data_IF_432083481727
#
_entry.id   IF_432083481727
#
_cell.length_a   1.000
_cell.length_b   1.000
_cell.length_c   1.000
_cell.angle_alpha   90.00
_cell.angle_beta   90.00
_cell.angle_gamma   90.00
#
_symmetry.space_group_name_H-M   'P 1'
#
loop_
_entity.id
_entity.type
_entity.pdbx_description
1 polymer ?
#
# COMPACT_ATOMS: atom_id res chain seq x y z
N UNK A 1 49.53 -42.58 61.46
CA UNK A 1 48.32 -42.51 62.34
C UNK A 1 48.23 -40.93 62.19
N UNK A 2 46.86 -41.00 62.14
CA UNK A 2 46.59 -39.35 62.80
C UNK A 2 46.86 -37.81 61.99
N UNK A 3 45.93 -37.03 61.18
CA UNK A 3 44.38 -36.87 62.02
C UNK A 3 43.80 -36.06 60.14
N UNK A 4 42.45 -36.45 59.87
CA UNK A 4 41.78 -35.43 59.30
C UNK A 4 41.78 -33.97 59.01
N UNK A 5 42.20 -33.50 58.44
CA UNK A 5 41.84 -31.62 58.07
C UNK A 5 40.93 -31.30 56.93
N UNK A 6 40.09 -30.88 57.32
CA UNK A 6 38.74 -30.18 57.08
C UNK A 6 38.58 -29.51 55.36
N UNK A 7 37.55 -29.69 54.43
CA UNK A 7 37.17 -29.18 53.42
C UNK A 7 36.82 -27.45 53.92
N UNK A 8 37.66 -26.67 53.01
CA UNK A 8 36.78 -25.22 52.93
C UNK A 8 37.11 -24.74 51.48
N UNK A 9 36.28 -24.71 50.35
CA UNK A 9 36.42 -24.21 49.40
C UNK A 9 36.69 -22.85 49.05
N UNK A 10 38.18 -22.31 48.11
CA UNK A 10 38.34 -20.91 48.01
C UNK A 10 37.55 -19.97 46.90
N UNK A 11 37.43 -18.73 47.37
CA UNK A 11 37.52 -17.62 46.53
C UNK A 11 36.22 -17.83 45.63
N UNK A 12 35.30 -16.74 46.21
CA UNK A 12 34.09 -16.02 44.87
C UNK A 12 35.20 -14.97 44.08
N UNK A 13 34.63 -15.39 42.51
CA UNK A 13 35.17 -14.36 41.98
C UNK A 13 34.31 -13.52 41.62
N UNK A 14 34.40 -12.08 42.11
CA UNK A 14 33.69 -11.33 41.49
C UNK A 14 33.36 -11.12 40.31
N UNK A 15 32.42 -11.48 39.70
CA UNK A 15 31.77 -11.34 38.63
C UNK A 15 32.22 -9.57 37.73
N UNK A 16 33.09 -8.87 37.23
CA UNK A 16 33.23 -7.68 36.99
C UNK A 16 31.79 -7.91 35.57
N UNK A 17 31.13 -6.91 35.34
CA UNK A 17 30.03 -6.84 34.66
C UNK A 17 30.54 -5.91 33.57
N UNK A 18 30.80 -6.45 32.24
CA UNK A 18 31.58 -5.53 31.37
C UNK A 18 30.57 -4.43 30.67
N UNK A 19 31.54 -3.19 31.15
CA UNK A 19 31.12 -1.78 30.45
C UNK A 19 29.82 -1.55 29.22
N UNK A 20 28.91 -1.15 29.60
CA UNK A 20 27.77 -1.51 28.47
C UNK A 20 28.59 -0.19 27.57
N UNK A 21 28.57 -1.28 26.06
CA UNK A 21 28.86 -0.21 25.62
C UNK A 21 28.63 1.37 24.83
N UNK A 22 29.52 1.89 25.24
CA UNK A 22 28.73 3.24 25.08
C UNK A 22 28.07 3.35 23.25
N UNK A 23 26.28 3.94 23.71
CA UNK A 23 25.94 3.58 22.25
C UNK A 23 26.34 5.41 21.56
N UNK A 24 26.72 5.32 20.31
CA UNK A 24 27.14 6.56 19.55
C UNK A 24 26.20 7.57 20.09
N UNK A 25 26.41 8.62 20.14
CA UNK A 25 25.74 9.90 20.12
C UNK A 25 24.51 9.83 19.33
N UNK A 26 23.95 10.41 19.86
CA UNK A 26 22.69 10.54 18.78
C UNK A 26 23.14 11.68 17.44
N UNK A 27 23.00 11.27 16.29
CA UNK A 27 23.09 12.18 15.02
C UNK A 27 23.01 13.83 15.05
N UNK A 28 23.82 14.75 14.96
CA UNK A 28 23.08 16.15 14.74
C UNK A 28 21.50 16.38 13.74
N UNK A 29 21.04 17.03 14.53
CA UNK A 29 19.68 17.03 13.70
C UNK A 29 19.69 18.10 12.80
N UNK A 30 18.55 18.09 11.75
CA UNK A 30 18.91 18.86 10.92
C UNK A 30 18.54 20.34 11.71
N UNK A 31 18.85 21.43 10.47
CA UNK A 31 18.45 22.35 10.58
C UNK A 31 17.12 22.55 10.65
N UNK A 32 16.56 23.54 12.10
CA UNK A 32 15.02 23.73 12.32
C UNK A 32 14.05 22.24 12.78
N UNK A 33 14.93 21.03 13.27
CA UNK A 33 14.62 20.13 13.96
C UNK A 33 15.33 19.79 15.22
N UNK A 34 15.84 20.86 15.79
CA UNK A 34 16.33 20.82 17.21
C UNK A 34 15.22 21.29 17.94
N UNK A 35 15.43 20.39 19.57
CA UNK A 35 14.87 21.42 20.48
C UNK A 35 16.07 20.74 21.66
N UNK A 36 15.94 22.81 22.72
CA UNK A 36 17.12 22.91 23.39
C UNK A 36 17.26 21.59 24.60
N UNK A 37 18.50 20.85 25.14
CA UNK A 37 18.06 19.99 25.84
C UNK A 37 17.91 20.39 27.45
N UNK A 38 16.62 19.87 27.99
CA UNK A 38 16.50 19.93 29.25
C UNK A 38 16.39 18.81 30.05
N UNK A 39 15.63 18.44 31.47
CA UNK A 39 15.45 17.65 32.18
C UNK A 39 14.84 16.17 32.00
N UNK A 40 13.68 17.47 31.08
CA UNK A 40 12.59 16.49 30.36
C UNK A 40 12.24 15.97 28.79
N UNK A 41 13.81 16.56 28.24
CA UNK A 41 13.78 15.97 27.09
C UNK A 41 15.68 16.08 26.73
N UNK A 42 16.26 14.89 27.26
CA UNK A 42 17.16 14.26 27.24
C UNK A 42 17.56 14.32 25.53
N UNK A 43 18.78 14.82 25.28
CA UNK A 43 19.05 14.36 24.06
C UNK A 43 19.41 12.69 23.64
N UNK A 44 18.60 12.35 22.91
CA UNK A 44 18.45 11.01 22.28
C UNK A 44 17.90 10.74 20.91
N UNK A 45 17.94 9.19 20.58
CA UNK A 45 17.76 8.92 19.24
C UNK A 45 15.85 8.99 19.19
N UNK A 46 15.13 9.52 17.87
CA UNK A 46 14.26 9.93 17.59
C UNK A 46 13.40 8.24 18.13
N UNK A 47 14.03 7.10 18.09
CA UNK A 47 12.80 5.84 18.46
C UNK A 47 12.85 6.37 19.68
N UNK A 48 14.19 6.50 20.38
CA UNK A 48 13.12 6.70 22.14
C UNK A 48 12.48 8.01 22.96
N UNK A 49 13.01 8.95 21.91
CA UNK A 49 11.97 9.63 22.65
C UNK A 49 10.73 9.49 23.05
N UNK A 50 10.34 9.02 22.47
CA UNK A 50 9.24 8.76 23.36
C UNK A 50 8.85 8.29 24.76
N UNK A 51 9.76 7.07 25.38
CA UNK A 51 10.34 6.94 26.14
C UNK A 51 10.86 8.05 26.89
N UNK A 52 12.16 8.08 26.40
CA UNK A 52 12.82 9.15 27.68
C UNK A 52 12.56 10.45 27.57
N UNK A 53 12.02 10.79 26.88
CA UNK A 53 10.66 12.08 27.12
C UNK A 53 10.15 12.56 28.12
N UNK A 54 9.94 13.06 29.30
CA UNK A 54 8.87 13.31 30.35
C UNK A 54 8.14 14.64 30.62
N UNK A 55 7.51 14.57 31.35
CA UNK A 55 6.90 16.35 32.18
C UNK A 55 6.84 15.77 33.51
N UNK A 56 6.67 16.50 34.39
CA UNK A 56 6.55 17.13 35.58
C UNK A 56 5.23 15.87 36.34
N UNK A 57 4.03 16.04 34.98
CA UNK A 57 3.31 15.12 35.43
C UNK A 57 3.64 13.34 35.34
N UNK A 58 4.22 13.39 34.39
CA UNK A 58 4.74 11.78 33.86
C UNK A 58 5.85 11.20 35.23
N UNK A 59 6.64 12.24 35.48
CA UNK A 59 7.41 11.86 36.62
C UNK A 59 6.47 11.63 37.92
N UNK A 60 5.39 12.43 38.39
CA UNK A 60 4.36 12.03 39.28
C UNK A 60 4.03 11.20 39.53
N UNK A 61 3.63 10.87 38.28
CA UNK A 61 2.64 8.84 37.89
C UNK A 61 3.90 8.51 38.43
N UNK A 62 4.96 8.38 37.74
CA UNK A 62 6.02 7.33 37.85
C UNK A 62 6.32 7.07 39.55
N UNK A 63 6.25 8.08 40.35
CA UNK A 63 6.61 8.24 41.83
C UNK A 63 5.07 7.51 42.38
N UNK A 64 3.92 7.88 42.08
CA UNK A 64 2.19 7.60 42.95
C UNK A 64 2.93 5.96 42.47
N UNK A 65 3.48 5.67 41.49
CA UNK A 65 3.57 4.01 40.97
C UNK A 65 4.66 3.53 42.02
N UNK A 66 5.42 3.88 41.95
CA UNK A 66 6.69 3.23 42.56
C UNK A 66 6.56 2.83 44.41
N UNK A 67 5.20 4.18 44.41
CA UNK A 67 4.68 3.82 46.17
C UNK A 67 3.64 2.53 46.48
N UNK A 68 3.08 1.71 45.21
CA UNK A 68 2.15 0.54 45.21
C UNK A 68 2.82 -0.56 44.27
N UNK A 69 4.00 -0.42 43.99
CA UNK A 69 4.57 -1.19 42.73
C UNK A 69 6.36 -1.56 43.08
N UNK A 70 6.77 -2.54 43.08
CA UNK A 70 8.40 -2.63 43.17
C UNK A 70 8.88 -1.99 41.55
N UNK A 71 9.63 -1.03 41.27
CA UNK A 71 10.39 -0.78 39.93
C UNK A 71 10.38 -1.50 38.96
N UNK A 72 11.07 -2.66 39.49
CA UNK A 72 10.90 -3.73 38.16
C UNK A 72 9.78 -4.16 37.68
N UNK A 73 8.84 -4.20 38.42
CA UNK A 73 7.29 -4.16 37.40
C UNK A 73 6.86 -3.68 36.99
N UNK A 74 7.39 -2.20 37.33
CA UNK A 74 6.43 -0.82 36.33
C UNK A 74 7.39 -0.77 35.33
N UNK A 75 8.89 -1.19 35.29
CA UNK A 75 10.01 -0.98 34.25
C UNK A 75 9.18 -1.88 33.37
N UNK A 76 9.42 -3.31 33.57
CA UNK A 76 8.74 -4.40 32.52
C UNK A 76 7.77 -4.11 31.65
N UNK A 77 6.44 -3.11 32.36
CA UNK A 77 5.58 -3.33 31.98
C UNK A 77 5.32 -2.12 30.92
N UNK A 78 5.96 -1.14 31.03
CA UNK A 78 6.63 -0.10 29.90
C UNK A 78 7.85 -0.28 28.66
N UNK A 79 8.67 -1.24 29.33
CA UNK A 79 9.17 -1.86 28.38
C UNK A 79 8.93 -2.84 27.16
N UNK A 80 7.93 -3.35 27.98
CA UNK A 80 6.70 -4.63 27.00
C UNK A 80 5.75 -3.32 26.03
N UNK A 81 5.30 -2.41 26.97
CA UNK A 81 4.35 -1.59 26.21
C UNK A 81 5.00 -1.13 24.94
N UNK A 82 6.49 -0.87 25.78
CA UNK A 82 6.96 0.21 24.09
C UNK A 82 6.99 -0.77 22.80
N UNK A 83 8.17 -2.42 23.19
CA UNK A 83 8.26 -3.43 22.00
C UNK A 83 7.10 -3.82 21.26
N UNK A 84 5.77 -3.28 21.74
CA UNK A 84 4.50 -3.14 20.97
C UNK A 84 4.49 -2.16 19.23
N UNK A 85 5.26 -1.07 19.72
CA UNK A 85 5.73 -0.06 18.49
C UNK A 85 6.92 -0.79 17.67
N UNK A 86 6.52 -1.21 16.55
CA UNK A 86 7.73 -0.56 15.72
C UNK A 86 8.75 0.16 15.25
N UNK A 87 9.99 0.04 15.39
CA UNK A 87 11.07 0.96 15.06
C UNK A 87 10.91 2.23 14.29
N UNK A 88 9.94 1.91 12.87
CA UNK A 88 9.50 3.50 12.06
C UNK A 88 8.48 3.56 12.68
N UNK A 89 7.23 3.28 13.52
CA UNK A 89 6.67 3.84 13.88
C UNK A 89 7.38 5.05 15.66
N UNK A 90 7.78 4.39 15.73
CA UNK A 90 8.48 5.09 17.34
C UNK A 90 8.85 6.53 16.84
N UNK A 91 9.95 6.41 15.64
CA UNK A 91 10.45 7.57 14.63
C UNK A 91 9.43 8.44 14.11
N UNK A 92 8.32 7.94 13.72
CA UNK A 92 7.34 9.19 13.16
C UNK A 92 6.43 9.73 14.53
N UNK A 93 6.36 8.93 15.73
CA UNK A 93 5.11 9.55 16.81
C UNK A 93 6.28 10.38 17.29
N UNK A 94 7.68 10.18 17.12
CA UNK A 94 8.51 11.11 17.72
C UNK A 94 9.05 12.25 16.97
N UNK A 95 8.58 12.17 15.88
CA UNK A 95 8.20 13.91 14.70
C UNK A 95 7.81 14.67 15.66
N UNK A 96 6.17 13.85 15.96
CA UNK A 96 5.22 14.35 16.46
C UNK A 96 5.60 14.98 17.94
N UNK A 97 6.38 14.62 18.49
CA UNK A 97 6.56 14.97 20.11
C UNK A 97 7.16 16.09 20.00
N UNK A 98 8.58 15.77 19.19
CA UNK A 98 9.76 17.04 18.77
C UNK A 98 8.29 18.81 18.09
N UNK A 99 7.77 18.14 17.34
CA UNK A 99 6.85 19.17 16.75
C UNK A 99 6.11 19.77 17.82
N UNK A 100 5.54 19.36 18.38
CA UNK A 100 4.64 19.71 19.67
C UNK A 100 5.72 20.41 20.52
N UNK A 101 6.36 20.42 21.19
CA UNK A 101 7.18 20.73 22.13
C UNK A 101 8.08 22.00 21.42
N UNK A 102 8.31 22.14 19.91
CA UNK A 102 8.85 23.03 19.57
C UNK A 102 8.00 24.25 19.13
N UNK A 103 6.46 23.65 19.45
CA UNK A 103 5.44 24.35 19.18
C UNK A 103 5.42 25.23 20.74
N UNK A 104 4.85 24.08 21.58
CA UNK A 104 4.92 24.97 23.16
C UNK A 104 6.23 25.57 23.72
N UNK A 105 7.43 25.36 22.98
CA UNK A 105 8.73 26.61 23.37
C UNK A 105 8.33 27.55 22.61
N UNK A 106 7.91 27.41 21.70
CA UNK A 106 7.66 28.97 21.04
C UNK A 106 6.64 29.84 21.34
N UNK A 107 5.45 29.24 22.03
CA UNK A 107 4.04 29.77 22.58
C UNK A 107 4.97 29.82 23.51
N UNK A 108 5.67 29.52 24.28
CA UNK A 108 6.17 29.76 25.82
C UNK A 108 4.83 28.67 26.85
N UNK A 109 4.42 27.96 27.01
CA UNK A 109 3.32 27.01 27.38
C UNK A 109 4.74 26.53 28.49
N UNK A 110 3.93 26.60 29.63
CA UNK A 110 4.61 25.74 31.08
C UNK A 110 4.70 24.37 30.62
N UNK A 111 5.89 24.11 31.23
CA UNK A 111 5.86 22.39 30.98
C UNK A 111 4.90 21.52 31.97
N UNK A 112 4.45 21.93 33.11
CA UNK A 112 3.55 21.56 33.71
C UNK A 112 1.91 20.97 32.97
N UNK A 113 1.89 22.50 31.95
CA UNK A 113 0.36 22.61 30.85
C UNK A 113 0.99 21.60 29.60
N UNK A 114 1.99 20.89 29.01
CA UNK A 114 2.48 20.17 28.30
C UNK A 114 1.76 18.66 28.48
N UNK A 115 1.23 18.10 29.63
CA UNK A 115 0.75 17.22 29.64
C UNK A 115 0.18 16.85 31.09
N UNK A 116 -1.33 16.85 30.97
CA UNK A 116 -1.80 16.17 30.07
C UNK A 116 -2.38 17.32 28.91
N UNK A 117 -1.95 16.67 28.08
CA UNK A 117 -2.38 18.25 26.89
C UNK A 117 -3.73 18.82 26.65
N UNK A 118 -4.17 20.10 26.93
CA UNK A 118 -5.77 20.53 26.75
C UNK A 118 -6.16 20.66 25.63
N UNK A 119 -7.76 19.84 25.30
CA UNK A 119 -7.86 20.23 24.28
C UNK A 119 -7.50 21.55 23.12
N UNK A 120 -7.66 22.84 23.69
CA UNK A 120 -7.55 23.85 23.19
C UNK A 120 -5.78 23.68 22.81
N UNK A 121 -4.96 23.58 23.94
CA UNK A 121 -3.45 23.78 23.41
C UNK A 121 -3.30 22.48 22.23
N UNK A 122 -4.22 21.42 22.05
CA UNK A 122 -3.64 20.56 21.06
C UNK A 122 -4.64 21.12 19.66
N UNK A 123 -5.27 21.75 19.64
CA UNK A 123 -6.29 22.21 19.05
C UNK A 123 -5.60 23.75 18.23
N UNK A 124 -4.75 24.32 19.20
CA UNK A 124 -3.78 25.37 19.01
C UNK A 124 -2.41 24.91 18.42
N UNK A 125 -2.45 23.83 18.90
CA UNK A 125 -0.66 23.19 17.74
C UNK A 125 -1.08 22.74 16.62
N UNK A 126 -2.13 22.04 16.66
CA UNK A 126 -3.13 21.58 14.85
C UNK A 126 -3.25 22.65 14.19
N UNK A 127 -4.02 24.10 14.82
CA UNK A 127 -3.73 25.10 14.04
C UNK A 127 -2.28 25.73 13.91
N UNK A 128 -1.59 26.29 14.50
CA UNK A 128 -0.09 26.63 14.16
C UNK A 128 0.59 25.41 12.68
N UNK A 129 0.00 24.64 12.41
CA UNK A 129 1.00 23.63 11.60
C UNK A 129 -0.08 23.92 10.07
N UNK A 130 -1.55 24.36 10.11
CA UNK A 130 -2.48 23.77 9.36
C UNK A 130 -1.94 24.74 7.74
N UNK A 131 -2.21 24.27 7.11
CA UNK A 131 -1.85 24.64 5.72
C UNK A 131 -0.43 24.79 5.57
N UNK A 132 0.43 24.62 6.61
CA UNK A 132 2.20 24.23 6.10
C UNK A 132 2.58 23.12 6.00
N UNK A 133 1.89 21.99 6.46
CA UNK A 133 2.25 20.81 6.01
C UNK A 133 0.65 19.85 5.96
N UNK A 134 0.58 18.60 5.25
CA UNK A 134 -0.24 17.84 4.76
C UNK A 134 -0.95 17.58 6.03
N UNK A 135 -2.42 17.87 6.03
CA UNK A 135 -3.31 17.29 7.18
C UNK A 135 -2.94 15.75 7.59
N UNK A 136 -2.73 14.98 7.06
CA UNK A 136 -2.28 13.52 7.26
C UNK A 136 -0.92 13.61 8.30
N UNK A 137 0.18 14.55 8.13
CA UNK A 137 1.31 14.72 8.51
C UNK A 137 0.51 15.07 9.91
N UNK A 138 -0.08 15.95 10.12
CA UNK A 138 -0.72 16.39 11.81
C UNK A 138 -1.88 15.36 12.47
N UNK A 139 -2.24 14.48 11.90
CA UNK A 139 -2.54 13.29 12.29
C UNK A 139 -2.11 12.34 13.12
N UNK A 140 -0.77 12.43 12.05
CA UNK A 140 0.27 11.39 12.02
C UNK A 140 1.17 11.73 13.93
N UNK A 141 1.04 12.82 13.59
CA UNK A 141 1.82 13.89 14.87
C UNK A 141 1.00 13.61 16.51
N UNK A 142 -0.46 13.78 16.25
CA UNK A 142 -1.54 13.64 17.32
C UNK A 142 -0.92 12.13 17.37
N UNK A 143 -1.40 10.92 16.64
CA UNK A 143 -0.93 9.99 17.19
C UNK A 143 0.38 9.37 17.80
N UNK A 144 1.15 10.18 17.74
CA UNK A 144 2.26 10.51 18.20
C UNK A 144 2.24 10.59 19.82
N UNK A 145 1.71 11.96 19.75
CA UNK A 145 0.82 12.54 20.85
C UNK A 145 0.24 11.49 22.11
N UNK A 146 -0.72 11.13 21.55
CA UNK A 146 -1.62 9.88 22.20
C UNK A 146 -1.16 8.89 22.65
N UNK A 147 0.09 8.61 22.12
CA UNK A 147 0.99 7.28 22.20
C UNK A 147 1.52 7.45 23.23
N UNK A 148 1.96 9.00 23.56
CA UNK A 148 3.05 9.43 24.75
C UNK A 148 2.28 9.95 25.79
N UNK A 149 0.84 10.10 25.76
CA UNK A 149 -0.05 9.95 26.79
C UNK A 149 -0.44 8.88 27.17
N UNK A 150 -0.62 7.94 26.47
CA UNK A 150 -0.88 6.45 27.17
C UNK A 150 0.18 5.67 27.71
N UNK A 151 1.43 5.82 26.71
CA UNK A 151 2.74 5.58 27.81
C UNK A 151 2.67 6.01 29.22
N UNK A 152 2.79 7.41 29.48
CA UNK A 152 2.70 8.42 30.62
C UNK A 152 1.61 8.37 31.31
N UNK A 153 0.91 7.48 31.17
CA UNK A 153 -0.52 7.79 31.97
C UNK A 153 -1.29 8.55 32.43
N UNK A 154 -1.36 9.57 31.41
CA UNK A 154 -1.87 10.88 30.78
C UNK A 154 -2.87 10.46 30.26
N UNK A 155 -4.43 11.47 31.08
CA UNK A 155 -5.25 11.60 30.02
C UNK A 155 -5.68 12.04 29.13
N UNK A 156 -6.38 11.51 27.99
CA UNK A 156 -6.27 12.05 26.23
C UNK A 156 -7.51 12.48 25.79
N UNK A 157 -7.58 13.53 25.26
CA UNK A 157 -9.43 13.66 24.80
C UNK A 157 -9.56 13.34 24.03
N UNK A 158 -10.46 11.86 24.18
CA UNK A 158 -10.55 10.33 22.71
C UNK A 158 -11.87 11.48 22.07
N UNK A 159 -12.52 11.44 22.73
CA UNK A 159 -13.84 12.78 22.24
C UNK A 159 -14.12 13.78 21.95
N UNK A 160 -12.66 14.54 21.82
CA UNK A 160 -12.99 16.20 21.50
C UNK A 160 -13.88 16.31 19.91
N UNK A 161 -14.68 17.07 20.04
CA UNK A 161 -15.43 17.86 18.69
C UNK A 161 -14.73 18.53 17.90
N UNK A 162 -14.05 19.40 18.85
CA UNK A 162 -12.81 20.67 18.43
C UNK A 162 -12.10 20.03 17.85
N UNK A 163 -11.28 19.33 17.98
CA UNK A 163 -10.06 18.44 17.86
C UNK A 163 -10.46 17.80 16.44
N UNK A 164 -11.66 17.04 16.69
CA UNK A 164 -12.49 16.24 14.89
C UNK A 164 -12.42 17.96 14.05
N UNK A 165 -13.19 18.68 14.79
CA UNK A 165 -13.17 20.13 13.67
C UNK A 165 -11.47 20.86 13.51
N UNK A 166 -11.29 21.44 14.18
CA UNK A 166 -9.54 21.92 13.06
C UNK A 166 -8.80 20.80 12.36
N UNK A 167 -8.96 19.53 13.23
CA UNK A 167 -8.59 18.43 12.23
C UNK A 167 -9.25 18.27 10.63
N UNK A 168 -10.10 18.62 10.37
CA UNK A 168 -10.75 18.52 9.51
C UNK A 168 -10.30 20.21 8.52
N UNK A 169 -10.26 21.12 9.34
CA UNK A 169 -9.58 22.63 8.36
C UNK A 169 -7.83 22.01 8.05
N UNK A 170 -7.39 21.75 8.92
CA UNK A 170 -6.30 21.70 8.93
C UNK A 170 -5.93 20.48 7.82
N UNK A 171 -6.58 19.52 7.33
CA UNK A 171 -6.63 18.41 6.06
C UNK A 171 -7.26 19.01 4.67
N UNK A 172 -8.44 20.17 4.81
CA UNK A 172 -8.54 21.35 3.94
C UNK A 172 -7.50 21.76 3.16
N UNK A 173 -6.82 22.74 4.36
CA UNK A 173 -5.80 23.90 3.99
C UNK A 173 -4.80 23.30 3.67
N UNK A 174 -4.36 22.00 4.17
CA UNK A 174 -2.73 21.22 3.73
C UNK A 174 -3.33 19.98 2.40
N UNK A 175 -4.26 20.63 1.82
CA UNK A 175 -4.84 19.79 0.55
C UNK A 175 -3.57 19.74 -0.63
N UNK A 176 -3.16 20.82 -0.72
CA UNK A 176 -2.58 21.41 -1.84
C UNK A 176 -0.69 20.97 -1.40
N UNK A 177 -0.58 20.00 -0.28
CA UNK A 177 0.62 19.25 0.49
C UNK A 177 0.51 17.58 0.43
N UNK A 178 -0.59 17.33 -0.14
CA UNK A 178 -1.24 16.20 -0.37
C UNK A 178 -0.32 15.80 -1.24
N UNK A 179 0.44 14.52 -1.41
CA UNK A 179 1.29 13.87 -2.80
C UNK A 179 0.56 13.67 -3.56
N UNK A 180 0.50 13.37 -4.89
CA UNK A 180 0.08 12.93 -5.93
C UNK A 180 0.12 11.60 -6.03
N UNK A 181 -1.36 11.02 -6.62
CA UNK A 181 -1.71 9.53 -6.10
C UNK A 181 -0.51 9.09 -7.35
N UNK A 182 0.03 7.47 -6.89
CA UNK A 182 1.04 7.18 -7.90
C UNK A 182 0.68 6.62 -8.81
N UNK A 183 0.98 6.46 -9.69
CA UNK A 183 0.85 5.97 -10.96
C UNK A 183 0.94 4.11 -10.82
N UNK A 184 -0.10 3.21 -11.18
CA UNK A 184 -0.08 1.94 -11.60
C UNK A 184 1.03 1.85 -12.33
N UNK A 185 1.93 0.93 -12.22
CA UNK A 185 2.41 -0.02 -13.10
C UNK A 185 1.52 -0.35 -14.14
N UNK A 186 1.65 -0.54 -15.56
CA UNK A 186 0.87 -1.23 -16.16
C UNK A 186 1.67 -2.71 -17.31
N UNK A 187 0.80 -3.38 -17.72
CA UNK A 187 0.85 -4.11 -18.83
C UNK A 187 2.56 -3.63 -20.03
N UNK A 188 2.40 -2.24 -20.15
CA UNK A 188 3.54 -1.58 -21.10
C UNK A 188 4.25 -1.52 -20.88
N UNK A 189 4.39 -1.46 -19.17
CA UNK A 189 5.96 -1.34 -17.97
C UNK A 189 6.50 -2.59 -18.54
N UNK A 190 5.87 -4.02 -18.07
CA UNK A 190 6.25 -5.12 -17.88
C UNK A 190 6.77 -5.67 -19.32
N UNK A 191 6.19 -4.95 -20.23
CA UNK A 191 6.61 -5.74 -21.79
C UNK A 191 7.98 -5.36 -21.95
N UNK A 192 8.05 -3.52 -21.66
CA UNK A 192 8.87 -2.61 -21.86
C UNK A 192 10.11 -3.76 -21.10
N UNK A 193 10.06 -3.34 -19.71
CA UNK A 193 10.99 -4.60 -19.11
C UNK A 193 11.36 -5.77 -19.40
N UNK A 194 10.86 -6.58 -19.86
CA UNK A 194 10.75 -8.03 -20.27
C UNK A 194 12.03 -7.87 -21.52
N UNK A 195 11.78 -6.71 -22.82
CA UNK A 195 12.22 -6.55 -23.90
C UNK A 195 14.11 -5.85 -23.56
N UNK A 196 14.14 -5.09 -22.24
CA UNK A 196 15.19 -4.57 -22.05
C UNK A 196 16.24 -5.27 -20.82
N UNK A 197 15.40 -6.57 -20.37
CA UNK A 197 16.65 -7.53 -19.39
C UNK A 197 17.12 -8.58 -20.60
N UNK A 198 18.37 -8.37 -20.17
CA UNK A 198 18.58 -9.72 -20.40
C UNK A 198 18.54 -11.37 -19.26
N UNK A 199 17.78 -11.70 -20.17
CA UNK A 199 16.84 -13.15 -19.11
C UNK A 199 18.42 -14.40 -19.16
N UNK A 200 19.34 -14.18 -19.57
CA UNK A 200 20.54 -14.84 -19.69
C UNK A 200 21.26 -14.49 -18.10
N UNK A 201 21.43 -13.44 -17.83
CA UNK A 201 21.65 -12.78 -16.44
C UNK A 201 21.21 -13.32 -15.07
N UNK A 202 21.85 -14.05 -13.79
CA UNK A 202 20.78 -14.11 -13.52
C UNK A 202 20.46 -13.33 -12.11
N UNK A 203 20.84 -12.17 -12.37
CA UNK A 203 20.75 -10.53 -11.58
C UNK A 203 19.05 -10.75 -12.22
N UNK A 204 19.13 -10.19 -13.59
CA UNK A 204 17.71 -9.61 -14.42
C UNK A 204 16.81 -10.38 -14.51
N UNK A 205 16.75 -11.95 -14.22
CA UNK A 205 15.97 -13.28 -13.81
C UNK A 205 15.64 -12.96 -12.68
N UNK A 206 16.22 -12.48 -11.30
CA UNK A 206 15.69 -12.21 -10.29
C UNK A 206 14.52 -10.63 -10.38
N UNK A 207 15.34 -9.24 -11.01
CA UNK A 207 14.54 -8.80 -11.37
C UNK A 207 12.93 -9.24 -12.07
N UNK A 208 13.01 -9.72 -12.86
CA UNK A 208 12.24 -10.16 -13.74
C UNK A 208 10.71 -11.47 -12.69
N UNK A 209 11.12 -11.70 -11.93
CA UNK A 209 10.54 -12.45 -10.88
C UNK A 209 10.03 -11.65 -9.92
N UNK A 210 10.70 -11.27 -9.16
CA UNK A 210 10.23 -9.98 -8.34
C UNK A 210 9.11 -8.60 -8.90
N UNK A 211 9.30 -8.54 -9.90
CA UNK A 211 8.36 -7.62 -10.57
C UNK A 211 7.04 -8.27 -10.93
N UNK A 212 6.98 -9.37 -11.54
CA UNK A 212 5.23 -9.89 -11.95
C UNK A 212 5.33 -10.53 -10.49
N UNK A 213 6.18 -11.33 -9.62
CA UNK A 213 5.40 -12.05 -8.03
C UNK A 213 4.91 -10.42 -7.56
N UNK A 214 5.45 -9.27 -7.68
CA UNK A 214 4.79 -8.05 -6.81
C UNK A 214 3.76 -7.63 -7.78
N UNK A 215 3.31 -7.49 -8.91
CA UNK A 215 2.11 -7.28 -9.90
C UNK A 215 1.40 -8.44 -9.94
N UNK A 216 1.20 -9.53 -10.50
CA UNK A 216 0.16 -10.39 -10.17
C UNK A 216 0.00 -10.70 -8.82
N UNK A 217 1.01 -10.60 -8.16
CA UNK A 217 0.40 -11.45 -6.59
C UNK A 217 -0.34 -10.70 -5.75
N UNK A 218 -0.09 -9.03 -5.92
CA UNK A 218 -0.41 -7.51 -5.61
C UNK A 218 0.38 -7.50 -3.97
N UNK A 219 1.80 -7.86 -4.07
CA UNK A 219 2.57 -7.73 -2.94
C UNK A 219 3.40 -6.35 -2.89
N UNK A 220 3.81 -6.48 -1.71
CA UNK A 220 4.64 -5.07 -1.37
C UNK A 220 6.36 -5.54 -1.60
N UNK A 221 6.84 -4.74 -2.29
CA UNK A 221 8.01 -5.06 -2.93
C UNK A 221 9.33 -4.80 -1.65
N UNK A 222 8.69 -4.43 -0.42
CA UNK A 222 9.55 -4.92 0.50
C UNK A 222 9.06 -6.31 1.24
N UNK A 223 8.07 -7.18 0.73
CA UNK A 223 7.75 -8.38 1.44
C UNK A 223 8.64 -8.88 0.44
N UNK A 224 9.50 -8.81 -0.54
CA UNK A 224 9.90 -9.78 -1.81
C UNK A 224 11.79 -9.55 -1.81
N UNK A 225 12.18 -8.51 -1.06
CA UNK A 225 13.37 -7.34 -1.22
C UNK A 225 14.01 -7.37 0.40
N UNK A 226 14.98 -6.99 0.17
CA UNK A 226 15.84 -6.73 1.09
C UNK A 226 16.11 -5.23 1.71
N UNK A 227 15.95 -4.35 2.50
CA UNK A 227 16.13 -2.73 2.81
C UNK A 227 17.33 -2.52 2.17
N UNK A 228 18.66 -3.40 2.67
CA UNK A 228 19.59 -3.37 2.32
C UNK A 228 20.50 -4.63 2.40
N UNK A 229 22.26 -4.71 2.25
CA UNK A 229 22.70 -6.00 2.15
C UNK A 229 22.97 -6.78 2.74
N UNK A 230 23.26 -5.38 4.34
CA UNK A 230 23.50 -5.90 5.65
C UNK A 230 22.07 -5.97 6.29
N UNK A 231 20.96 -5.80 5.78
CA UNK A 231 19.99 -5.33 6.58
C UNK A 231 19.32 -7.39 6.32
N UNK A 232 19.73 -8.03 6.50
CA UNK A 232 19.28 -9.74 5.77
C UNK A 232 19.13 -10.25 7.45
N UNK A 233 18.16 -10.71 8.14
CA UNK A 233 17.87 -11.34 9.41
C UNK A 233 17.38 -12.21 9.02
N UNK A 234 17.98 -13.63 9.30
CA UNK A 234 17.57 -14.91 9.00
C UNK A 234 16.56 -15.46 9.64
N UNK A 235 16.43 -15.21 10.87
CA UNK A 235 15.07 -15.30 11.83
C UNK A 235 13.84 -14.86 11.34
N UNK A 236 13.87 -13.44 10.47
CA UNK A 236 12.40 -12.75 9.81
C UNK A 236 12.36 -13.64 8.22
N UNK A 237 12.80 -14.04 8.04
CA UNK A 237 12.64 -14.07 6.15
C UNK A 237 12.51 -15.80 5.41
N UNK A 238 12.94 -16.84 6.14
CA UNK A 238 12.09 -17.91 5.51
C UNK A 238 10.86 -18.78 5.96
N UNK A 239 10.41 -18.48 4.73
CA UNK A 239 8.98 -19.08 4.27
C UNK A 239 8.21 -17.90 3.41
N UNK A 240 7.14 -17.74 2.85
CA UNK A 240 6.58 -16.35 2.95
C UNK A 240 5.46 -16.02 4.28
N UNK A 241 6.25 -15.88 5.41
CA UNK A 241 5.43 -16.25 6.38
C UNK A 241 5.35 -14.85 6.93
N UNK A 242 4.78 -13.16 6.24
CA UNK A 242 4.60 -12.26 6.21
C UNK A 242 3.58 -11.43 5.28
N UNK A 243 2.66 -10.52 6.18
CA UNK A 243 2.20 -9.14 5.60
C UNK A 243 2.71 -8.65 6.61
N UNK A 244 2.96 -7.20 6.02
CA UNK A 244 3.13 -5.77 6.96
C UNK A 244 1.99 -5.54 8.07
N UNK A 245 0.69 -6.22 7.90
CA UNK A 245 -0.23 -6.30 8.89
C UNK A 245 -0.24 -7.51 9.83
N UNK A 246 0.15 -8.58 9.31
CA UNK A 246 -0.06 -9.80 10.58
C UNK A 246 1.12 -10.06 10.81
N UNK A 247 1.95 -9.22 10.89
CA UNK A 247 3.73 -9.40 11.91
C UNK A 247 4.41 -10.61 12.01
N UNK A 248 3.69 -11.66 12.38
CA UNK A 248 3.88 -13.00 12.36
C UNK A 248 3.63 -14.26 11.53
N UNK A 249 2.51 -14.25 10.97
CA UNK A 249 1.69 -14.81 9.87
C UNK A 249 1.83 -14.61 8.49
N UNK A 250 1.87 -15.89 8.27
CA UNK A 250 2.19 -15.75 6.51
C UNK A 250 1.50 -15.65 5.31
N UNK A 251 1.62 -15.20 4.33
CA UNK A 251 0.28 -15.13 2.97
C UNK A 251 0.61 -16.41 2.32
N UNK A 252 -0.07 -17.38 1.65
CA UNK A 252 0.07 -18.08 0.52
C UNK A 252 0.69 -17.04 -0.86
N UNK A 253 1.04 -16.93 -1.69
CA UNK A 253 0.95 -16.24 -2.92
C UNK A 253 0.32 -17.15 -3.97
N UNK A 254 -1.03 -16.33 -4.25
CA UNK A 254 -1.56 -17.02 -5.65
C UNK A 254 -0.98 -16.18 -6.53
N UNK A 255 -0.56 -16.70 -7.84
CA UNK A 255 -0.36 -16.25 -9.11
C UNK A 255 -1.02 -16.67 -9.82
N UNK A 256 -1.89 -16.34 -10.77
CA UNK A 256 -2.64 -17.23 -12.20
C UNK A 256 -1.17 -17.13 -12.96
N UNK A 257 -1.24 -18.33 -13.75
CA UNK A 257 -0.80 -18.31 -15.16
C UNK A 257 -1.83 -17.85 -16.03
N UNK A 258 -1.70 -16.65 -16.58
CA UNK A 258 -2.81 -16.64 -17.04
C UNK A 258 -2.60 -15.53 -18.73
N UNK A 259 -0.68 -15.05 -18.78
CA UNK A 259 -0.39 -14.06 -19.69
C UNK A 259 1.43 -14.72 -19.88
N UNK A 260 1.00 -15.63 -21.07
CA UNK A 260 2.64 -15.99 -21.45
C UNK A 260 3.65 -15.14 -21.72
N UNK A 261 3.35 -13.91 -21.91
CA UNK A 261 5.08 -12.96 -22.29
C UNK A 261 5.06 -12.44 -20.69
N UNK A 262 4.39 -12.11 -19.82
CA UNK A 262 4.13 -11.96 -18.59
C UNK A 262 4.18 -12.81 -17.22
N UNK A 263 4.21 -14.01 -17.76
CA UNK A 263 3.92 -15.24 -16.97
C UNK A 263 4.73 -15.37 -15.17
N UNK A 264 4.05 -14.75 -13.98
CA UNK A 264 4.80 -14.91 -12.97
C UNK A 264 5.20 -16.43 -12.81
N UNK A 265 4.74 -17.32 -13.07
CA UNK A 265 5.58 -18.89 -13.16
C UNK A 265 6.63 -18.65 -13.67
N UNK A 266 6.39 -18.47 -15.06
CA UNK A 266 8.02 -18.94 -15.77
C UNK A 266 8.83 -18.15 -15.49
N UNK A 267 8.70 -16.77 -14.88
CA UNK A 267 9.78 -16.10 -14.79
C UNK A 267 10.12 -16.48 -13.01
N UNK A 268 9.37 -16.87 -12.49
CA UNK A 268 10.08 -17.72 -11.01
C UNK A 268 10.85 -19.04 -11.29
N UNK A 269 10.41 -20.25 -12.29
CA UNK A 269 11.31 -21.20 -12.56
C UNK A 269 12.40 -20.51 -13.50
N UNK A 270 12.42 -19.18 -13.90
CA UNK A 270 13.49 -19.03 -14.56
C UNK A 270 14.52 -18.84 -13.57
N UNK A 271 14.55 -18.11 -12.71
CA UNK A 271 15.19 -17.35 -11.52
C UNK A 271 15.52 -18.19 -10.64
N UNK A 272 14.54 -19.44 -10.61
CA UNK A 272 15.05 -21.05 -9.80
C UNK A 272 15.92 -21.15 -10.30
N UNK A 273 16.18 -21.73 -11.50
CA UNK A 273 16.95 -22.08 -12.35
C UNK A 273 18.39 -21.67 -12.60
N UNK A 274 18.58 -20.20 -13.43
CA UNK A 274 19.74 -19.45 -13.17
C UNK A 274 20.18 -19.03 -11.79
N UNK A 275 19.67 -19.28 -10.55
CA UNK A 275 19.87 -18.74 -9.35
C UNK A 275 20.37 -19.71 -8.25
N UNK A 276 20.52 -21.16 -8.68
CA UNK A 276 20.63 -22.43 -8.45
C UNK A 276 21.84 -22.33 -7.52
N UNK A 277 22.40 -22.02 -7.28
CA UNK A 277 24.36 -21.87 -6.80
C UNK A 277 23.76 -20.90 -5.51
N UNK A 278 23.25 -20.01 -5.51
CA UNK A 278 22.37 -19.25 -4.14
C UNK A 278 22.49 -20.28 -2.79
N UNK A 279 23.23 -20.52 -1.73
CA UNK A 279 22.72 -21.15 -0.88
C UNK A 279 21.60 -20.84 0.02
N UNK A 280 21.68 -22.18 0.67
CA UNK A 280 20.49 -22.39 1.69
C UNK A 280 20.51 -21.02 3.00
N UNK A 281 20.08 -20.30 2.96
CA UNK A 281 19.57 -19.02 3.63
C UNK A 281 19.99 -17.85 3.37
N UNK A 282 19.91 -17.63 1.99
CA UNK A 282 19.78 -16.60 1.12
C UNK A 282 17.81 -16.34 1.03
N UNK A 283 17.73 -14.77 0.88
CA UNK A 283 16.28 -14.59 0.52
C UNK A 283 16.11 -15.41 -0.94
N UNK A 284 14.78 -15.17 -0.77
CA UNK A 284 14.25 -16.44 -2.01
C UNK A 284 14.76 -15.28 -3.38
N UNK A 285 14.36 -14.26 -3.60
CA UNK A 285 15.36 -13.12 -4.72
C UNK A 285 16.85 -13.02 -4.86
N UNK A 286 17.07 -13.25 -4.34
CA UNK A 286 19.07 -13.13 -4.13
C UNK A 286 19.28 -14.07 -5.35
N UNK A 287 21.07 -13.50 -5.82
CA UNK A 287 21.09 -13.70 -7.36
C UNK A 287 22.04 -13.97 -6.83
N UNK A 288 22.89 -14.38 -8.00
CA UNK A 288 24.64 -14.77 -7.97
C UNK A 288 25.10 -13.90 -8.97
N UNK A 289 26.58 -12.83 -8.45
CA UNK A 289 26.94 -11.79 -9.47
C UNK A 289 27.65 -12.45 -10.20
N UNK A 290 29.15 -11.44 -11.14
CA UNK A 290 29.24 -12.01 -12.04
C UNK A 290 30.28 -12.49 -11.73
N UNK A 291 30.66 -12.07 -9.90
CA UNK A 291 32.36 -12.78 -9.50
C UNK A 291 32.13 -14.73 -8.76
N UNK A 292 30.15 -14.63 -8.99
CA UNK A 292 30.26 -15.62 -8.54
C UNK A 292 30.02 -15.80 -7.07
N UNK A 293 29.73 -14.37 -6.36
CA UNK A 293 28.63 -14.09 -5.26
C UNK A 293 27.40 -14.48 -5.14
N UNK A 294 27.11 -14.88 -4.32
CA UNK A 294 25.31 -14.70 -3.78
C UNK A 294 25.62 -13.37 -3.22
N UNK A 295 24.52 -12.78 -3.69
CA UNK A 295 24.24 -11.14 -3.51
C UNK A 295 22.13 -11.00 -3.15
N UNK A 296 21.86 -10.10 -2.27
CA UNK A 296 20.54 -9.73 -1.91
C UNK A 296 19.85 -8.97 -3.15
N UNK A 297 19.04 -9.01 -3.86
CA UNK A 297 18.43 -8.32 -4.40
C UNK A 297 17.34 -7.18 -3.15
N UNK A 298 18.25 -5.94 -3.24
CA UNK A 298 17.57 -5.14 -2.49
C UNK A 298 16.64 -3.78 -2.75
N UNK A 299 15.72 -3.46 -2.09
CA UNK A 299 14.79 -2.65 -2.89
C UNK A 299 15.19 -1.43 -3.45
N UNK A 300 16.12 -0.42 -3.09
CA UNK A 300 17.06 0.14 -3.61
C UNK A 300 17.40 0.03 -5.20
N UNK A 301 18.15 -1.39 -5.08
CA UNK A 301 19.05 -1.85 -6.43
C UNK A 301 17.80 -2.12 -7.63
N UNK A 302 16.54 -2.91 -7.30
CA UNK A 302 15.88 -3.13 -7.79
C UNK A 302 15.00 -2.07 -8.67
N UNK A 303 14.79 -1.32 -7.75
CA UNK A 303 13.54 0.38 -8.18
C UNK A 303 14.66 0.72 -9.20
N UNK A 304 16.70 1.02 -8.88
CA UNK A 304 17.34 1.37 -9.68
C UNK A 304 16.94 1.03 -11.26
N UNK A 305 17.42 -0.12 -11.19
CA UNK A 305 17.22 -0.90 -12.54
C UNK A 305 15.98 -0.64 -13.38
N UNK A 306 14.66 -1.14 -12.92
CA UNK A 306 13.36 -0.76 -13.17
C UNK A 306 13.34 0.58 -13.82
N UNK A 307 13.60 1.61 -12.58
CA UNK A 307 13.37 2.90 -13.08
C UNK A 307 14.57 3.52 -14.63
N UNK A 308 15.34 2.74 -14.37
CA UNK A 308 16.45 3.47 -15.86
C UNK A 308 16.00 2.93 -16.94
N UNK A 309 15.29 1.54 -17.08
CA UNK A 309 14.81 1.22 -18.25
C UNK A 309 13.64 1.73 -18.52
N UNK A 310 12.67 2.28 -17.74
CA UNK A 310 11.37 2.72 -18.05
C UNK A 310 11.24 4.39 -18.72
N UNK A 311 12.70 4.86 -17.65
CA UNK A 311 13.22 6.24 -17.70
C UNK A 311 13.37 6.39 -19.61
N UNK A 312 14.29 5.30 -20.38
CA UNK A 312 14.98 5.42 -21.14
C UNK A 312 13.87 5.36 -22.59
N UNK A 313 12.79 4.79 -22.09
CA UNK A 313 11.52 4.66 -23.16
C UNK A 313 10.40 5.91 -22.22
N UNK A 314 10.97 6.78 -21.96
CA UNK A 314 10.08 7.94 -21.33
C UNK A 314 9.03 7.44 -20.83
N UNK A 315 8.78 6.21 -20.11
CA UNK A 315 7.32 6.19 -19.14
C UNK A 315 6.99 6.70 -17.91
N UNK A 316 6.01 6.97 -17.37
CA UNK A 316 5.65 7.79 -15.89
C UNK A 316 6.59 7.19 -15.28
N UNK A 317 7.06 7.55 -14.28
CA UNK A 317 7.70 7.28 -13.04
C UNK A 317 7.10 7.07 -11.68
N UNK A 318 7.58 5.73 -11.34
CA UNK A 318 6.62 4.25 -10.48
C UNK A 318 7.48 3.80 -9.27
N UNK A 319 6.55 3.72 -8.61
CA UNK A 319 7.47 3.82 -7.38
C UNK A 319 7.29 1.88 -6.50
N UNK A 320 7.91 1.39 -5.73
CA UNK A 320 7.78 0.35 -5.15
C UNK A 320 6.18 -0.24 -5.01
N UNK A 321 5.41 0.65 -4.52
CA UNK A 321 3.91 1.00 -4.09
C UNK A 321 3.22 0.69 -5.63
N UNK A 322 3.92 0.33 -6.40
CA UNK A 322 2.98 0.93 -7.81
C UNK A 322 2.86 -0.37 -8.39
N UNK A 323 3.90 -1.49 -8.12
CA UNK A 323 3.57 -2.72 -8.89
C UNK A 323 1.82 -3.27 -8.17
N UNK A 324 1.71 -3.54 -6.82
CA UNK A 324 0.41 -3.46 -6.31
C UNK A 324 -0.21 -2.50 -6.35
N UNK A 325 -0.68 -1.52 -7.14
CA UNK A 325 -1.54 -1.18 -7.64
C UNK A 325 -1.95 -1.40 -9.06
N UNK A 326 -0.98 -1.42 -9.65
CA UNK A 326 -0.71 -1.62 -11.24
C UNK A 326 -1.40 -3.45 -11.22
N UNK A 327 -0.77 -4.49 -10.58
CA UNK A 327 -1.55 -5.70 -10.57
C UNK A 327 -3.66 -5.64 -9.59
N UNK A 328 -3.60 -4.49 -9.36
CA UNK A 328 -4.80 -4.75 -8.06
C UNK A 328 -5.98 -4.22 -9.70
N UNK A 329 -5.49 -3.00 -10.45
CA UNK A 329 -6.43 -2.14 -11.60
C UNK A 329 -6.34 -3.57 -12.70
N UNK A 330 -5.16 -4.07 -13.18
CA UNK A 330 -5.14 -5.34 -13.90
C UNK A 330 -6.13 -6.30 -13.81
N UNK A 331 -6.01 -7.38 -12.61
CA UNK A 331 -6.93 -7.81 -12.34
C UNK A 331 -8.54 -7.66 -12.28
N UNK A 332 -9.12 -6.27 -12.02
CA UNK A 332 -10.10 -5.87 -11.77
C UNK A 332 -10.63 -5.47 -13.07
N UNK A 333 -9.74 -4.86 -14.57
CA UNK A 333 -10.19 -4.89 -15.68
C UNK A 333 -10.41 -6.23 -16.44
N UNK A 334 -9.58 -7.36 -15.52
CA UNK A 334 -9.66 -8.64 -16.42
C UNK A 334 -10.19 -9.68 -16.14
N UNK A 335 -12.00 -8.59 -15.14
CA UNK A 335 -13.05 -9.42 -14.55
C UNK A 335 -13.00 -10.11 -13.41
N UNK A 336 -11.52 -10.15 -12.79
CA UNK A 336 -11.38 -10.41 -11.34
C UNK A 336 -12.61 -10.35 -10.17
N UNK A 337 -13.07 -10.64 -9.56
CA UNK A 337 -14.12 -10.82 -8.56
C UNK A 337 -13.26 -9.71 -7.55
N UNK A 338 -13.86 -8.42 -6.91
CA UNK A 338 -12.88 -7.26 -6.09
C UNK A 338 -12.61 -8.25 -4.78
N UNK A 339 -13.14 -9.56 -4.11
CA UNK A 339 -12.95 -9.93 -2.89
C UNK A 339 -11.67 -11.43 -3.43
N UNK A 340 -11.90 -11.96 -4.54
CA UNK A 340 -10.67 -12.22 -5.31
C UNK A 340 -9.76 -11.97 -5.05
N UNK A 341 -9.69 -10.41 -5.41
CA UNK A 341 -8.45 -9.13 -5.57
C UNK A 341 -8.05 -9.02 -4.28
N UNK A 342 -8.79 -8.65 -3.58
CA UNK A 342 -8.44 -8.55 -2.34
C UNK A 342 -7.64 -10.03 -1.58
N UNK A 343 -8.12 -10.69 -1.58
CA UNK A 343 -7.89 -12.04 -0.81
C UNK A 343 -6.24 -12.23 -2.05
N UNK A 344 -6.02 -11.90 -2.97
CA UNK A 344 -4.62 -12.40 -3.70
C UNK A 344 -3.43 -11.15 -2.98
N UNK A 345 -4.60 -9.72 -2.75
CA UNK A 345 -3.33 -8.45 -2.38
C UNK A 345 -2.82 -8.84 -0.57
N UNK A 346 -3.51 -9.78 -0.18
CA UNK A 346 -3.80 -10.64 1.28
C UNK A 346 -4.57 -8.79 1.78
N UNK A 347 -5.71 -7.95 1.59
CA UNK A 347 -6.24 -7.32 2.11
C UNK A 347 -7.47 -7.83 3.20
N UNK A 348 -7.70 -7.37 3.81
CA UNK A 348 -8.36 -7.79 5.33
C UNK A 348 -9.37 -6.49 5.28
N UNK A 349 -8.99 -5.50 4.90
CA UNK A 349 -10.51 -4.29 5.22
C UNK A 349 -10.40 -3.11 3.66
N UNK A 350 -11.14 -2.62 4.11
CA UNK A 350 -12.02 -1.37 2.69
C UNK A 350 -10.66 -0.42 2.43
N UNK A 351 -9.46 -0.42 3.33
CA UNK A 351 -8.35 0.08 2.70
C UNK A 351 -8.24 -0.51 0.86
N UNK A 352 -8.15 -1.57 0.56
CA UNK A 352 -8.56 -2.13 -0.94
C UNK A 352 -9.23 -0.92 -1.22
N UNK A 353 -10.13 -0.72 -1.33
CA UNK A 353 -10.74 0.47 -2.13
C UNK A 353 -9.95 1.99 -2.72
N UNK A 354 -8.80 1.56 -2.04
CA UNK A 354 -7.77 2.78 -2.62
C UNK A 354 -7.10 2.55 -3.74
N UNK A 355 -7.50 1.20 -4.04
CA UNK A 355 -6.51 1.09 -5.07
C UNK A 355 -7.08 0.81 -6.39
N UNK A 356 -8.54 0.72 -6.27
CA UNK A 356 -9.66 1.08 -7.75
C UNK A 356 -9.23 2.42 -8.01
N UNK A 357 -7.85 2.30 -9.00
CA UNK A 357 -7.87 3.62 -9.69
C UNK A 357 -8.43 3.11 -11.25
N UNK A 358 -8.45 4.15 -12.02
CA UNK A 358 -9.17 4.06 -13.71
C UNK A 358 -11.25 3.59 -13.00
N UNK A 359 -11.83 3.81 -12.08
CA UNK A 359 -12.92 3.14 -11.93
C UNK A 359 -14.08 3.40 -12.83
N UNK A 360 -14.01 4.46 -13.83
CA UNK A 360 -14.57 4.98 -15.07
C UNK A 360 -14.10 3.50 -15.81
N UNK A 361 -12.81 3.01 -15.77
CA UNK A 361 -12.54 1.51 -17.30
C UNK A 361 -13.02 1.11 -16.28
N UNK A 362 -12.63 0.26 -14.73
CA UNK A 362 -13.19 -0.34 -14.49
C UNK A 362 -14.71 -0.82 -14.52
N UNK A 363 -16.09 -0.26 -14.58
CA UNK A 363 -17.08 -0.11 -14.21
C UNK A 363 -17.43 -0.26 -15.72
N UNK A 364 -16.87 0.34 -16.80
CA UNK A 364 -17.32 0.21 -18.16
C UNK A 364 -17.03 -1.40 -18.47
N UNK A 365 -15.93 -2.35 -18.07
CA UNK A 365 -15.43 -2.83 -18.83
C UNK A 365 -16.56 -4.43 -17.60
N UNK A 366 -16.50 -4.49 -16.56
CA UNK A 366 -17.49 -4.99 -15.91
C UNK A 366 -18.81 -5.12 -15.93
N UNK A 367 -19.57 -3.96 -16.23
CA UNK A 367 -20.78 -4.09 -16.73
C UNK A 367 -20.80 -4.36 -18.03
N UNK A 368 -19.70 -4.09 -19.04
CA UNK A 368 -19.96 -4.82 -20.52
C UNK A 368 -19.87 -6.24 -20.26
N UNK A 369 -19.25 -6.85 -19.85
CA UNK A 369 -19.44 -8.54 -19.19
C UNK A 369 -20.49 -9.20 -18.97
N UNK A 370 -21.30 -8.42 -17.79
CA UNK A 370 -22.11 -8.94 -17.24
C UNK A 370 -23.54 -9.11 -17.95
N UNK A 371 -23.53 -8.09 -19.11
CA UNK A 371 -24.73 -8.18 -19.94
C UNK A 371 -24.06 -8.68 -21.61
N UNK A 372 -22.49 -9.48 -21.89
CA UNK A 372 -22.81 -9.96 -22.41
C UNK A 372 -22.93 -11.44 -22.78
N UNK A 373 -23.32 -11.82 -21.82
CA UNK A 373 -24.24 -13.73 -21.85
C UNK A 373 -25.48 -13.22 -21.88
N UNK A 374 -26.20 -12.01 -21.22
CA UNK A 374 -27.45 -12.03 -21.75
C UNK A 374 -27.71 -11.24 -23.36
N UNK A 375 -26.54 -10.77 -24.01
CA UNK A 375 -26.54 -10.43 -25.34
C UNK A 375 -26.59 -11.76 -26.15
N UNK A 376 -25.79 -12.75 -25.95
CA UNK A 376 -25.35 -13.81 -26.65
C UNK A 376 -26.84 -14.51 -26.16
N UNK A 377 -27.84 -14.91 -25.38
CA UNK A 377 -28.72 -15.27 -24.96
C UNK A 377 -29.87 -14.63 -26.01
N UNK A 378 -29.96 -13.57 -25.85
CA UNK A 378 -30.80 -12.66 -27.08
C UNK A 378 -30.79 -13.13 -28.46
N UNK A 379 -29.02 -13.45 -28.86
CA UNK A 379 -28.97 -13.32 -29.81
C UNK A 379 -28.87 -14.75 -30.72
N UNK A 380 -28.88 -15.62 -29.77
CA UNK A 380 -29.20 -17.05 -29.99
C UNK A 380 -30.99 -16.62 -30.49
N UNK A 381 -32.17 -16.66 -29.19
CA UNK A 381 -33.32 -16.73 -29.47
C UNK A 381 -33.78 -15.81 -30.55
N UNK A 382 -33.12 -14.05 -30.90
CA UNK A 382 -33.53 -13.97 -31.93
C UNK A 382 -33.09 -14.81 -33.46
N UNK A 383 -32.14 -15.60 -33.56
CA UNK A 383 -31.60 -16.34 -34.71
C UNK A 383 -32.67 -17.55 -34.71
N UNK A 384 -33.09 -17.81 -33.54
CA UNK A 384 -33.94 -19.40 -33.54
C UNK A 384 -35.01 -18.86 -33.87
N UNK A 385 -36.02 -17.64 -33.63
CA UNK A 385 -36.89 -17.43 -33.87
C UNK A 385 -36.99 -16.59 -35.26
N UNK A 386 -36.11 -16.13 -35.63
CA UNK A 386 -35.82 -15.79 -37.21
C UNK A 386 -36.01 -16.95 -38.27
N UNK A 387 -35.07 -18.45 -37.97
CA UNK A 387 -35.17 -19.20 -38.31
C UNK A 387 -36.77 -19.96 -38.62
N UNK A 388 -37.04 -20.07 -37.32
CA UNK A 388 -38.91 -20.43 -37.14
C UNK A 388 -39.40 -19.64 -37.61
N UNK A 389 -39.58 -18.75 -37.76
CA UNK A 389 -40.58 -17.64 -38.70
C UNK A 389 -40.18 -17.27 -40.22
N UNK A 390 -39.09 -17.97 -40.86
CA UNK A 390 -39.08 -17.95 -42.18
C UNK A 390 -38.11 -16.44 -42.78
N UNK A 391 -38.27 -15.40 -41.51
CA UNK A 391 -37.47 -14.32 -42.02
C UNK A 391 -36.39 -14.10 -42.70
N UNK A 392 -36.16 -13.50 -44.02
CA UNK A 392 -35.15 -13.31 -44.68
C UNK A 392 -34.37 -12.27 -44.13
N UNK A 393 -32.56 -12.53 -44.18
CA UNK A 393 -31.63 -11.85 -43.36
C UNK A 393 -31.84 -10.05 -44.61
N UNK A 394 -32.88 -10.11 -45.68
CA UNK A 394 -32.49 -8.77 -46.54
C UNK A 394 -33.84 -8.13 -45.77
N UNK A 395 -34.60 -8.80 -45.62
CA UNK A 395 -35.45 -7.65 -44.71
C UNK A 395 -35.42 -7.08 -43.16
N UNK A 396 -34.16 -7.75 -42.30
CA UNK A 396 -33.61 -7.25 -41.54
C UNK A 396 -32.68 -5.95 -41.93
N UNK A 397 -31.81 -6.31 -42.76
CA UNK A 397 -31.15 -5.37 -43.43
C UNK A 397 -32.09 -4.17 -44.00
N UNK A 398 -33.15 -4.03 -43.81
CA UNK A 398 -33.95 -3.21 -44.74
C UNK A 398 -34.49 -2.27 -43.91
N UNK A 399 -35.08 -3.02 -42.87
CA UNK A 399 -35.30 -2.23 -41.19
C UNK A 399 -34.41 -1.38 -40.74
N UNK A 400 -32.87 -2.09 -40.39
CA UNK A 400 -31.92 -1.87 -39.79
C UNK A 400 -31.62 -0.24 -40.60
N UNK A 401 -31.45 -0.18 -41.58
CA UNK A 401 -31.19 0.61 -42.79
C UNK A 401 -32.68 1.37 -42.97
N UNK A 402 -33.65 1.74 -42.23
CA UNK A 402 -34.75 2.74 -41.92
C UNK A 402 -35.41 2.57 -43.23
N UNK A 403 -35.57 1.74 -43.94
CA UNK A 403 -36.34 1.51 -45.27
C UNK A 403 -37.88 0.97 -44.97
N UNK A 404 -38.66 1.62 -45.58
CA UNK A 404 -40.15 1.22 -45.43
C UNK A 404 -40.41 -0.37 -46.44
N UNK A 405 -41.12 -1.04 -45.54
CA UNK A 405 -40.85 -2.86 -45.84
C UNK A 405 -42.36 -2.90 -45.52
N UNK A 406 -43.27 -3.53 -46.83
CA UNK A 406 -44.50 -3.29 -46.69
C UNK A 406 -44.80 -5.08 -46.15
N UNK A 407 -45.12 -5.19 -44.99
CA UNK A 407 -45.49 -6.16 -44.02
C UNK A 407 -46.00 -6.88 -44.85
N UNK A 408 -47.38 -6.95 -45.36
CA UNK A 408 -48.34 -7.64 -46.56
C UNK A 408 -47.59 -8.58 -47.49
N UNK A 409 -46.80 -8.46 -48.07
CA UNK A 409 -45.98 -9.04 -48.87
C UNK A 409 -45.23 -10.26 -48.48
N UNK A 410 -45.21 -10.51 -47.37
CA UNK A 410 -43.74 -11.05 -46.46
C UNK A 410 -44.23 -12.33 -45.75
N UNK A 411 -45.71 -12.71 -45.12
CA UNK A 411 -46.10 -13.48 -44.56
C UNK A 411 -47.53 -14.10 -45.42
N UNK A 412 -47.85 -14.88 -46.44
CA UNK A 412 -48.11 -15.34 -47.08
C UNK A 412 -49.62 -15.80 -45.90
N UNK A 413 -50.43 -14.94 -45.91
CA UNK A 413 -51.54 -15.44 -45.35
C UNK A 413 -51.65 -15.91 -43.60
N UNK A 414 -50.59 -15.72 -42.82
CA UNK A 414 -50.51 -15.79 -41.11
C UNK A 414 -51.08 -14.77 -40.58
N UNK A 415 -51.84 -14.67 -39.99
CA UNK A 415 -52.16 -13.11 -39.28
C UNK A 415 -51.19 -13.25 -37.66
N UNK A 416 -51.09 -14.56 -37.54
CA UNK A 416 -50.10 -14.91 -36.43
C UNK A 416 -48.57 -14.41 -36.43
N UNK A 417 -48.23 -13.95 -37.31
CA UNK A 417 -46.74 -13.73 -37.42
C UNK A 417 -46.45 -12.35 -37.12
N UNK A 418 -46.86 -11.12 -37.61
CA UNK A 418 -46.98 -9.60 -38.18
C UNK A 418 -46.85 -9.60 -35.99
N UNK A 419 -47.53 -9.36 -35.13
CA UNK A 419 -46.77 -9.45 -33.97
C UNK A 419 -45.98 -9.71 -33.44
N UNK A 420 -45.07 -11.06 -33.85
CA UNK A 420 -43.81 -11.08 -33.53
C UNK A 420 -42.39 -10.89 -34.27
N UNK A 421 -42.85 -10.19 -35.53
CA UNK A 421 -41.60 -9.92 -36.47
C UNK A 421 -41.94 -8.25 -35.83
N UNK A 422 -43.04 -7.41 -35.36
CA UNK A 422 -43.08 -6.03 -34.97
C UNK A 422 -42.27 -6.42 -33.63
N UNK A 423 -42.45 -6.93 -32.71
CA UNK A 423 -41.62 -7.09 -31.45
C UNK A 423 -40.17 -7.31 -31.38
N UNK A 424 -40.01 -8.35 -32.49
CA UNK A 424 -38.17 -8.36 -32.92
C UNK A 424 -37.94 -7.28 -33.85
N UNK A 425 -38.38 -6.39 -34.05
CA UNK A 425 -38.00 -5.23 -35.32
C UNK A 425 -37.81 -4.16 -33.65
N UNK A 426 -38.58 -4.06 -32.53
CA UNK A 426 -38.41 -2.94 -31.67
C UNK A 426 -37.27 -3.42 -30.85
N UNK A 427 -36.98 -4.85 -30.41
CA UNK A 427 -35.80 -4.92 -29.69
C UNK A 427 -34.43 -4.90 -30.85
N UNK A 428 -34.42 -4.67 -32.15
CA UNK A 428 -33.55 -4.83 -32.71
C UNK A 428 -32.76 -3.45 -32.82
N UNK A 429 -34.20 -2.09 -32.89
CA UNK A 429 -34.10 -0.99 -33.13
C UNK A 429 -33.64 -0.67 -31.38
N UNK A 430 -33.50 -0.94 -30.83
CA UNK A 430 -32.90 -0.82 -29.16
C UNK A 430 -31.96 -1.58 -28.68
N UNK A 431 -31.15 -2.57 -29.80
CA UNK A 431 -30.15 -2.99 -29.98
C UNK A 431 -28.89 -2.00 -31.13
N UNK A 432 -29.98 -1.43 -31.72
CA UNK A 432 -28.77 -0.42 -32.88
C UNK A 432 -28.80 0.59 -32.30
N UNK A 433 -29.76 1.17 -31.19
CA UNK A 433 -29.33 2.23 -30.38
C UNK A 433 -28.51 2.34 -28.96
N UNK A 434 -27.83 1.13 -28.55
CA UNK A 434 -26.74 0.61 -27.87
C UNK A 434 -25.52 1.59 -28.12
N UNK A 435 -25.67 2.91 -28.37
CA UNK A 435 -23.71 3.84 -28.05
C UNK A 435 -23.32 3.80 -27.08
N UNK A 436 -22.50 2.66 -26.76
CA UNK A 436 -20.99 3.17 -25.91
C UNK A 436 -21.05 4.28 -27.22
N UNK A 437 -20.58 5.21 -26.23
CA UNK A 437 -19.93 6.86 -26.61
C UNK A 437 -18.70 6.78 -27.86
N UNK A 438 -19.09 7.59 -28.95
CA UNK A 438 -17.89 7.50 -30.04
C UNK A 438 -17.21 8.47 -29.39
N UNK A 439 -15.62 7.96 -29.64
CA UNK A 439 -14.62 8.97 -29.58
C UNK A 439 -14.38 10.49 -29.76
N UNK A 440 -13.87 11.08 -29.20
CA UNK A 440 -14.17 12.65 -30.04
C UNK A 440 -13.05 12.68 -31.07
N UNK A 441 -13.56 12.57 -32.46
CA UNK A 441 -12.65 13.35 -33.15
C UNK A 441 -12.68 14.21 -33.11
N UNK A 442 -11.07 14.82 -33.10
CA UNK A 442 -10.37 16.26 -33.56
C UNK A 442 -11.57 17.08 -34.47
N UNK A 443 -12.28 18.01 -34.06
CA UNK A 443 -13.01 19.34 -34.67
C UNK A 443 -12.25 20.41 -34.10
N UNK A 444 -11.23 20.98 -35.52
CA UNK A 444 -10.82 22.11 -35.35
C UNK A 444 -11.29 23.50 -34.84
N UNK A 445 -10.49 24.30 -33.92
CA UNK A 445 -11.17 25.40 -34.04
C UNK A 445 -11.02 26.25 -35.41
N UNK A 446 -11.80 26.84 -35.80
CA UNK A 446 -12.28 28.04 -37.00
C UNK A 446 -12.87 29.11 -36.20
N UNK A 447 -12.06 30.18 -35.72
CA UNK A 447 -12.62 31.64 -34.83
C UNK A 447 -13.37 31.92 -36.04
N UNK A 448 -14.55 32.53 -35.55
CA UNK A 448 -15.00 33.66 -35.82
C UNK A 448 -16.12 34.38 -35.20
N UNK A 449 -15.81 35.35 -35.10
CA UNK A 449 -17.11 36.27 -34.70
C UNK A 449 -17.74 36.44 -33.55
N UNK A 450 -18.42 37.14 -33.07
CA UNK A 450 -18.13 38.61 -32.52
C UNK A 450 -19.22 38.73 -31.74
N UNK A 451 -18.58 40.19 -30.76
CA UNK A 451 -18.90 41.27 -29.64
C UNK A 451 -19.06 40.16 -28.03
#
# INVERSE_FOLDING_TARGET
MTTLQGLLPHNGTVMQIPPLALCPAPHKSQKGRSIQNNQFRPNVWAADRLNAWSSPYAIQQRELLSKQLPNHIINDAFNIAEEGLSGPTKVNYAAGLLCFNQFCNKENIPEEDRMPASEILLAGFVGAFAGTVSGRTICAWLSGLRAWHILKRAPWPEKSELLGLVRRAANNQGSHHQRVRRNPVTLQHLLALRLALDLTSPFHCAIWAVALTCFWGCRRLGELTVPSETGFNPKLHFHIPWTKTTRELGADIVASANAPAVCPCDAFLLHWEKNTAVPAGYPLFSYIDKDRNPKHLTKPKFLKTVMAIWNSVKMPNVLGHSFRIGGAVELLLAGVPPHVVAAIGGWESLAFLLYWRQIEDIVVSQTSDAYQKDWDRIRHAMTDYQKQSNISNSLIDNCIRGHSVDVKQLCGGALGSVWGVSQLLSIYGWASRGQAPAKPSQLGLNNNLAF
#
